data_IF_298555242116
#
_entry.id   IF_298555242116
#
_cell.length_a   1.000
_cell.length_b   1.000
_cell.length_c   1.000
_cell.angle_alpha   90.00
_cell.angle_beta   90.00
_cell.angle_gamma   90.00
#
_symmetry.space_group_name_H-M   'P 1'
#
loop_
_entity.id
_entity.type
_entity.pdbx_description
1 polymer ?
#
# COMPACT_ATOMS: atom_id res chain seq x y z
N UNK A 1 20.83 9.67 -2.41
CA UNK A 1 19.96 8.92 -3.27
C UNK A 1 19.08 8.54 -1.92
N UNK A 2 17.93 8.54 -2.88
CA UNK A 2 16.76 8.35 -1.91
C UNK A 2 16.92 6.38 -1.85
N UNK A 3 16.68 5.78 -0.46
CA UNK A 3 16.33 3.97 -0.43
C UNK A 3 15.32 3.82 -1.05
N UNK A 4 15.42 3.15 -1.99
CA UNK A 4 14.26 1.98 -2.62
C UNK A 4 13.56 0.88 -1.46
N UNK A 5 12.64 0.26 -1.36
CA UNK A 5 11.88 -0.52 -0.71
C UNK A 5 11.08 -1.01 -1.43
N UNK A 6 10.39 -2.65 -1.01
CA UNK A 6 9.53 -3.34 -2.06
C UNK A 6 8.38 -3.30 -0.12
N UNK A 7 7.54 -3.40 -0.94
CA UNK A 7 6.37 -3.71 -0.29
C UNK A 7 5.58 -5.07 -0.51
N UNK A 8 5.45 -6.15 0.00
CA UNK A 8 4.78 -7.31 -0.64
C UNK A 8 3.47 -7.78 0.42
N UNK A 9 2.32 -8.09 -0.66
CA UNK A 9 1.26 -8.26 0.19
C UNK A 9 0.54 -9.45 -0.03
N UNK A 10 0.54 -10.41 1.01
CA UNK A 10 0.32 -11.74 0.97
C UNK A 10 -0.86 -11.93 1.20
N UNK A 11 -1.43 -12.92 0.60
CA UNK A 11 -3.28 -13.43 0.61
C UNK A 11 -3.38 -13.60 2.06
N UNK A 12 -3.97 -13.11 2.27
CA UNK A 12 -4.47 -13.42 3.63
C UNK A 12 -3.39 -13.06 5.33
N UNK A 13 -2.11 -12.83 4.44
CA UNK A 13 -1.36 -12.37 5.48
C UNK A 13 -0.75 -10.56 5.89
N UNK A 14 0.30 -10.57 6.58
CA UNK A 14 0.76 -9.15 6.87
C UNK A 14 1.75 -8.90 6.20
N UNK A 15 1.59 -7.58 5.29
CA UNK A 15 2.28 -6.67 4.42
C UNK A 15 3.87 -6.83 4.79
N UNK A 16 4.68 -6.67 4.37
CA UNK A 16 6.02 -6.78 4.71
C UNK A 16 6.80 -5.63 3.68
N UNK A 17 7.28 -4.93 4.59
CA UNK A 17 8.59 -4.07 3.83
C UNK A 17 9.53 -4.70 3.97
N UNK A 18 10.18 -4.72 2.60
CA UNK A 18 11.99 -4.78 2.84
C UNK A 18 12.92 -3.30 2.10
N UNK A 19 14.22 -3.00 2.66
CA UNK A 19 14.60 -2.40 2.24
C UNK A 19 15.46 -2.87 1.37
N UNK A 20 15.83 -1.99 -0.24
CA UNK A 20 16.41 -2.66 -1.03
C UNK A 20 18.15 -1.96 -1.48
N UNK A 21 17.98 -1.51 -0.59
CA UNK A 21 18.94 -0.18 -0.64
C UNK A 21 19.02 1.13 -1.14
N UNK A 22 20.27 1.52 -1.66
CA UNK A 22 20.45 3.27 -1.99
C UNK A 22 21.10 3.09 -3.82
N UNK A 23 21.47 1.82 -4.24
CA UNK A 23 22.12 2.24 -5.69
C UNK A 23 20.65 1.68 -6.99
N UNK A 24 20.61 2.28 -7.55
CA UNK A 24 19.41 1.88 -8.24
C UNK A 24 20.18 0.91 -9.66
N UNK A 25 21.07 0.95 -9.82
CA UNK A 25 21.76 -0.46 -10.64
C UNK A 25 21.51 -1.76 -10.27
N UNK A 26 21.78 -1.95 -9.04
CA UNK A 26 21.92 -2.82 -8.19
C UNK A 26 20.93 -2.97 -6.89
N UNK A 27 19.87 -3.48 -7.50
CA UNK A 27 18.35 -3.23 -6.61
C UNK A 27 18.40 -5.44 -6.73
N UNK A 28 18.65 -5.86 -5.42
CA UNK A 28 17.74 -7.17 -5.77
C UNK A 28 16.56 -7.55 -4.42
N UNK A 29 16.00 -8.26 -5.15
CA UNK A 29 14.88 -8.75 -3.66
C UNK A 29 14.90 -10.14 -3.84
N UNK A 30 14.79 -11.00 -2.68
CA UNK A 30 14.50 -11.96 -2.09
C UNK A 30 13.01 -12.18 -1.83
N UNK A 31 12.34 -13.48 -2.58
CA UNK A 31 11.00 -13.56 -2.22
C UNK A 31 11.47 -14.27 -0.55
N UNK A 32 10.76 -13.94 0.06
CA UNK A 32 11.10 -14.48 1.19
C UNK A 32 9.66 -15.66 1.84
N UNK A 33 8.49 -15.25 0.90
CA UNK A 33 7.12 -16.16 0.84
C UNK A 33 7.61 -17.27 1.40
N UNK A 34 6.80 -18.03 2.58
CA UNK A 34 6.77 -19.19 3.47
C UNK A 34 5.99 -19.93 2.20
N UNK A 35 6.88 -20.98 1.64
CA UNK A 35 5.50 -21.62 1.08
C UNK A 35 5.01 -22.49 1.81
N UNK A 36 3.63 -22.55 1.96
CA UNK A 36 2.46 -23.15 2.95
C UNK A 36 3.48 -24.63 3.16
N UNK A 37 3.55 -25.15 4.01
CA UNK A 37 3.35 -26.47 4.54
C UNK A 37 2.24 -27.12 4.55
N UNK A 38 2.36 -28.90 4.06
CA UNK A 38 0.97 -29.44 3.77
C UNK A 38 0.14 -29.66 4.96
N UNK A 39 0.60 -28.76 6.31
CA UNK A 39 -0.47 -28.70 7.23
C UNK A 39 -0.86 -27.36 7.48
N UNK A 40 -2.23 -27.48 7.90
CA UNK A 40 -3.39 -25.94 7.21
C UNK A 40 -3.35 -25.35 8.98
N UNK A 41 -2.76 -26.72 10.06
CA UNK A 41 -3.78 -26.24 11.66
C UNK A 41 -2.82 -25.06 12.26
N UNK A 42 -2.23 -24.50 11.60
CA UNK A 42 -1.70 -23.20 11.94
C UNK A 42 -2.05 -21.88 11.01
N UNK A 43 -3.06 -22.13 10.21
CA UNK A 43 -2.82 -21.00 9.05
C UNK A 43 -4.25 -20.46 9.85
N UNK A 44 -4.32 -19.54 10.01
CA UNK A 44 -5.42 -18.36 10.60
C UNK A 44 -6.82 -18.89 9.63
N UNK A 45 -7.92 -19.08 10.42
CA UNK A 45 -9.33 -19.70 10.02
C UNK A 45 -9.56 -18.51 9.02
N UNK A 46 -9.60 -18.98 7.34
CA UNK A 46 -10.20 -18.03 6.19
C UNK A 46 -10.19 -17.12 6.64
N UNK A 47 -9.84 -16.23 6.08
CA UNK A 47 -10.28 -14.52 6.66
C UNK A 47 -11.07 -14.34 5.36
N UNK A 48 -12.38 -13.60 6.59
CA UNK A 48 -13.23 -12.83 5.84
C UNK A 48 -13.10 -11.96 4.88
N UNK A 49 -13.21 -12.39 3.05
CA UNK A 49 -12.48 -11.31 2.41
C UNK A 49 -13.51 -9.56 2.61
N UNK A 50 -15.05 -10.06 2.72
CA UNK A 50 -15.41 -8.60 3.19
C UNK A 50 -14.79 -8.18 4.16
N UNK A 51 -13.97 -8.51 5.43
CA UNK A 51 -13.32 -7.49 6.58
C UNK A 51 -12.19 -7.34 5.95
N UNK A 52 -11.58 -7.43 4.85
CA UNK A 52 -10.37 -6.58 4.68
C UNK A 52 -10.14 -4.82 3.96
N UNK A 53 -9.29 -4.62 4.20
CA UNK A 53 -9.29 -3.31 4.02
C UNK A 53 -9.43 -3.06 2.45
N UNK A 54 -10.29 -2.40 2.03
CA UNK A 54 -10.74 -1.77 0.30
C UNK A 54 -10.74 -0.73 0.07
N UNK A 55 -10.06 -0.09 -1.22
CA UNK A 55 -9.56 1.35 -1.61
C UNK A 55 -10.18 1.61 -2.83
N UNK A 56 -11.19 2.37 -2.82
CA UNK A 56 -11.75 2.94 -3.70
C UNK A 56 -11.52 4.65 -4.48
N UNK A 57 -11.09 4.78 -5.50
CA UNK A 57 -10.79 5.87 -5.98
C UNK A 57 -12.27 6.89 -6.97
N UNK A 58 -12.38 7.65 -6.22
CA UNK A 58 -13.71 8.72 -6.91
C UNK A 58 -12.95 8.85 -8.45
N UNK A 59 -12.06 9.26 -8.75
CA UNK A 59 -11.60 9.18 -10.33
C UNK A 59 -10.75 7.89 -11.08
N UNK A 60 -11.67 7.10 -11.99
CA UNK A 60 -11.40 6.08 -12.69
C UNK A 60 -10.24 6.59 -13.99
N UNK A 61 -10.12 7.33 -14.29
CA UNK A 61 -9.50 7.58 -15.51
C UNK A 61 -7.95 8.38 -15.68
N UNK A 62 -7.74 9.31 -15.93
CA UNK A 62 -6.38 10.17 -15.34
C UNK A 62 -6.92 11.39 -14.90
N UNK A 63 -6.09 11.24 -13.27
CA UNK A 63 -5.32 12.04 -12.75
C UNK A 63 -4.71 13.31 -12.74
N UNK A 64 -4.95 14.65 -12.96
CA UNK A 64 -4.10 15.54 -13.39
C UNK A 64 -3.21 15.88 -12.00
N UNK A 65 -1.86 16.15 -12.47
CA UNK A 65 -1.08 17.15 -11.26
C UNK A 65 -1.92 17.89 -10.56
N UNK A 66 -1.62 18.52 -9.26
CA UNK A 66 -2.65 19.05 -8.27
C UNK A 66 -3.86 18.37 -7.90
N UNK A 67 -4.76 17.97 -9.13
CA UNK A 67 -5.94 17.60 -9.07
C UNK A 67 -6.05 16.37 -7.72
N UNK A 68 -7.31 16.59 -6.81
CA UNK A 68 -7.89 16.31 -5.95
C UNK A 68 -8.24 14.64 -6.00
N UNK A 69 -7.28 13.58 -5.34
CA UNK A 69 -8.02 12.51 -5.71
C UNK A 69 -8.55 11.81 -4.48
N UNK A 70 -9.46 11.49 -4.39
CA UNK A 70 -10.89 10.79 -3.28
C UNK A 70 -10.48 9.27 -3.21
N UNK A 71 -9.91 8.85 -2.07
CA UNK A 71 -10.28 7.65 -1.62
C UNK A 71 -10.53 7.06 -0.89
N UNK A 72 -12.25 6.24 -1.13
CA UNK A 72 -12.86 5.87 -0.20
C UNK A 72 -11.58 4.52 0.56
N UNK A 73 -12.06 4.15 2.06
CA UNK A 73 -12.00 2.76 2.45
C UNK A 73 -12.79 2.54 3.22
N UNK A 74 -12.59 1.08 3.10
CA UNK A 74 -14.05 -0.04 3.36
C UNK A 74 -13.66 -1.08 3.93
N UNK A 75 -14.06 -1.74 4.77
CA UNK A 75 -13.45 -2.94 5.29
C UNK A 75 -12.23 -2.73 6.48
N UNK A 76 -11.28 -3.70 6.77
CA UNK A 76 -10.18 -3.48 7.82
C UNK A 76 -10.79 -2.99 9.16
N UNK A 77 -9.73 -2.75 9.99
CA UNK A 77 -9.57 -1.79 11.59
C UNK A 77 -9.09 -0.19 11.28
N UNK A 78 -9.68 0.43 11.85
CA UNK A 78 -9.30 2.06 11.80
C UNK A 78 -8.56 2.54 12.74
N UNK A 79 -7.72 3.55 12.90
CA UNK A 79 -7.47 4.50 11.98
C UNK A 79 -6.56 3.59 10.70
N UNK A 80 -6.88 4.38 9.63
CA UNK A 80 -6.26 3.37 8.32
C UNK A 80 -4.68 4.82 8.53
N UNK A 81 -3.58 3.58 8.28
CA UNK A 81 -2.52 4.80 7.75
C UNK A 81 -2.28 4.32 6.57
N UNK A 82 -2.30 5.19 5.11
CA UNK A 82 -2.08 5.20 4.07
C UNK A 82 -0.76 5.45 3.65
N UNK A 83 -0.19 5.19 2.76
CA UNK A 83 1.16 5.47 1.82
C UNK A 83 0.97 5.05 0.84
N UNK A 84 1.51 6.54 0.34
CA UNK A 84 1.55 7.19 -1.17
C UNK A 84 2.89 7.58 -1.68
N UNK A 85 2.94 6.56 -3.20
CA UNK A 85 4.43 6.89 -3.71
C UNK A 85 3.58 7.77 -4.64
N UNK A 86 4.23 8.79 -5.56
CA UNK A 86 4.34 9.12 -7.16
C UNK A 86 5.50 8.80 -7.92
N UNK A 87 4.92 8.59 -9.18
CA UNK A 87 6.31 8.24 -10.23
C UNK A 87 7.33 9.57 -10.37
N UNK A 88 8.55 9.01 -10.37
CA UNK A 88 9.74 10.46 -10.23
C UNK A 88 9.64 11.20 -8.60
N UNK A 89 8.55 10.79 -8.23
CA UNK A 89 8.86 11.41 -6.65
C UNK A 89 9.80 11.51 -5.57
N UNK A 90 10.70 12.07 -5.28
CA UNK A 90 11.47 11.41 -4.03
C UNK A 90 11.05 11.51 -2.53
N UNK A 91 9.40 11.54 -2.78
CA UNK A 91 8.66 11.97 -1.41
C UNK A 91 7.86 11.01 -1.34
N UNK A 92 7.83 10.16 -0.36
CA UNK A 92 6.98 9.11 0.16
C UNK A 92 6.07 9.74 1.25
N UNK A 93 4.42 9.91 0.78
CA UNK A 93 4.01 10.65 2.48
C UNK A 93 3.23 9.29 2.62
N UNK A 94 3.43 9.20 4.24
CA UNK A 94 2.55 8.79 4.91
C UNK A 94 1.60 9.29 6.00
N UNK A 95 0.19 9.01 5.83
CA UNK A 95 -0.88 9.93 6.55
C UNK A 95 -1.52 8.52 7.59
N UNK A 96 -1.56 9.08 8.69
CA UNK A 96 -2.51 8.47 9.60
C UNK A 96 -3.87 9.25 9.59
N UNK A 97 -5.02 8.23 9.61
CA UNK A 97 -6.12 9.03 8.87
C UNK A 97 -6.75 9.90 10.91
N UNK A 98 -8.07 10.05 11.13
CA UNK A 98 -8.54 10.06 12.08
C UNK A 98 -9.12 8.79 12.23
N UNK A 99 -9.76 8.59 13.41
CA UNK A 99 -10.34 7.35 14.07
C UNK A 99 -11.79 7.09 13.47
N UNK A 100 -12.23 7.86 13.07
CA UNK A 100 -13.69 7.66 12.25
C UNK A 100 -13.92 8.40 10.95
N UNK A 101 -12.46 8.14 10.03
CA UNK A 101 -12.53 8.94 8.99
C UNK A 101 -12.28 7.56 8.09
N UNK A 102 -13.00 7.73 6.50
CA UNK A 102 -13.40 6.55 5.76
C UNK A 102 -13.00 6.96 4.32
N UNK A 103 -12.69 8.47 4.09
CA UNK A 103 -12.35 8.82 2.77
C UNK A 103 -11.02 9.86 3.28
N UNK A 104 -10.06 9.57 2.71
CA UNK A 104 -8.92 10.31 2.13
C UNK A 104 -8.86 11.06 1.17
N UNK A 105 -8.74 12.62 0.74
CA UNK A 105 -8.61 13.83 -0.42
C UNK A 105 -6.98 13.82 -0.32
N UNK A 106 -6.94 13.27 -1.25
CA UNK A 106 -5.30 13.67 -1.45
C UNK A 106 -5.07 14.81 -2.78
N UNK A 107 -4.16 15.75 -2.65
CA UNK A 107 -4.20 15.82 -4.02
C UNK A 107 -2.67 15.44 -5.05
N UNK A 108 -2.75 15.45 -6.34
CA UNK A 108 -1.81 14.41 -6.93
C UNK A 108 -0.54 15.22 -7.03
N UNK A 109 0.42 14.20 -6.53
CA UNK A 109 2.06 15.13 -6.33
C UNK A 109 2.51 14.86 -7.47
N UNK A 110 2.01 13.84 -7.90
CA UNK A 110 3.07 13.61 -9.56
C UNK A 110 3.69 14.74 -10.18
N UNK A 111 4.15 14.54 -11.06
CA UNK A 111 5.34 15.03 -11.90
C UNK A 111 4.28 15.51 -13.26
N UNK A 112 3.97 16.38 -13.57
CA UNK A 112 3.48 16.75 -15.16
C UNK A 112 3.58 15.26 -16.18
N UNK A 113 2.50 14.79 -16.60
CA UNK A 113 3.33 14.13 -17.83
C UNK A 113 2.64 14.64 -19.33
#
# INVERSE_FOLDING_TARGET
VPPYYLIAFEVGGVPTTTNLGSDASNLSWKNTHKRAGSDTSCLPSSIDTSKIASINPNVTDTLSTCEEWGLTITGGQKPYTVVLSALNSPIITNITMGAKDNILTWPNRADPG
#
